data_IF_658804021893
#
_entry.id   IF_658804021893
#
_cell.length_a   1.000
_cell.length_b   1.000
_cell.length_c   1.000
_cell.angle_alpha   90.00
_cell.angle_beta   90.00
_cell.angle_gamma   90.00
#
_symmetry.space_group_name_H-M   'P 1'
#
loop_
_entity.id
_entity.type
_entity.pdbx_description
1 polymer ?
#
# COMPACT_ATOMS: atom_id res chain seq x y z
N UNK A 1 2.88 6.28 -18.25
CA UNK A 1 2.56 7.82 -18.41
C UNK A 1 2.71 8.92 -16.66
N UNK A 2 2.35 10.26 -16.70
CA UNK A 2 2.68 10.63 -15.37
C UNK A 2 0.65 11.61 -15.50
N UNK A 3 0.43 11.23 -14.05
CA UNK A 3 -0.25 11.61 -13.14
C UNK A 3 -0.02 13.24 -12.65
N UNK A 4 -0.85 14.78 -12.83
CA UNK A 4 -0.30 15.59 -12.04
C UNK A 4 -0.64 15.53 -10.88
N UNK A 5 -0.08 16.26 -9.41
CA UNK A 5 -0.38 16.67 -8.22
C UNK A 5 -0.85 18.08 -7.84
N UNK A 6 -1.31 17.97 -6.84
CA UNK A 6 -1.92 19.18 -6.63
C UNK A 6 -0.55 20.47 -6.70
N UNK A 7 0.43 19.78 -6.06
CA UNK A 7 1.19 20.75 -5.42
C UNK A 7 1.94 20.94 -6.89
N UNK A 8 1.95 20.78 -8.10
CA UNK A 8 2.78 20.76 -9.75
C UNK A 8 3.42 19.67 -9.92
N UNK A 9 3.59 19.02 -8.80
CA UNK A 9 4.78 17.65 -9.11
C UNK A 9 4.39 16.44 -10.07
N UNK A 10 4.50 15.58 -10.74
CA UNK A 10 3.59 14.59 -11.25
C UNK A 10 4.34 12.97 -10.53
N UNK A 11 3.07 11.98 -10.59
CA UNK A 11 3.08 10.63 -10.79
C UNK A 11 3.61 9.53 -11.78
N UNK A 12 4.26 8.93 -11.87
CA UNK A 12 5.02 7.89 -12.75
C UNK A 12 3.98 7.06 -12.88
N UNK A 13 3.31 6.36 -13.62
CA UNK A 13 2.26 5.54 -13.75
C UNK A 13 2.44 4.63 -14.95
N UNK A 14 1.93 3.56 -14.95
CA UNK A 14 1.82 2.22 -15.88
C UNK A 14 0.34 2.27 -16.02
N UNK A 15 -0.37 1.27 -16.90
CA UNK A 15 -1.42 1.32 -16.93
C UNK A 15 -1.59 0.23 -17.91
N UNK A 16 -2.40 -0.74 -17.65
CA UNK A 16 -2.80 -2.53 -18.58
C UNK A 16 -3.92 -1.99 -18.40
N UNK A 17 -4.62 -1.67 -20.03
CA UNK A 17 -5.69 -1.03 -20.28
C UNK A 17 -6.25 -2.60 -21.20
N UNK A 18 -7.47 -2.70 -21.08
CA UNK A 18 -7.97 -3.90 -21.57
C UNK A 18 -9.30 -3.22 -22.40
N UNK A 19 -10.03 -3.99 -23.41
CA UNK A 19 -11.06 -4.05 -24.12
C UNK A 19 -12.38 -4.70 -22.81
N UNK A 20 -13.29 -3.95 -22.99
CA UNK A 20 -14.39 -3.99 -21.89
C UNK A 20 -14.08 -4.05 -20.56
N UNK A 21 -13.17 -3.54 -20.24
CA UNK A 21 -13.15 -3.66 -18.67
C UNK A 21 -14.16 -3.61 -17.66
N UNK A 22 -14.21 -4.40 -16.92
CA UNK A 22 -15.29 -3.85 -15.99
C UNK A 22 -15.10 -3.32 -14.37
N UNK A 23 -13.66 -3.12 -14.04
CA UNK A 23 -13.73 -2.44 -12.91
C UNK A 23 -11.75 -1.98 -13.25
N UNK A 24 -11.77 -0.36 -12.67
CA UNK A 24 -10.50 0.02 -12.44
C UNK A 24 -10.09 -1.05 -11.14
N UNK A 25 -8.71 -1.36 -11.68
CA UNK A 25 -7.96 -1.56 -9.95
C UNK A 25 -6.97 -0.87 -9.84
N UNK A 26 -6.46 -0.15 -9.16
CA UNK A 26 -5.20 0.54 -8.61
C UNK A 26 -4.53 -0.03 -7.37
N UNK A 27 -3.48 -0.44 -7.80
CA UNK A 27 -2.04 -1.06 -7.22
C UNK A 27 -1.59 0.31 -6.15
N UNK A 28 -1.76 0.12 -4.81
CA UNK A 28 -0.75 0.98 -3.79
C UNK A 28 0.27 0.32 -3.77
N UNK A 29 1.62 0.77 -3.74
CA UNK A 29 2.73 -0.26 -3.81
C UNK A 29 3.49 0.11 -2.22
N UNK A 30 4.12 -1.10 -1.70
CA UNK A 30 4.74 -0.79 -0.71
C UNK A 30 5.75 0.15 -0.42
N UNK A 31 6.21 0.66 1.03
CA UNK A 31 7.46 1.67 1.04
C UNK A 31 8.54 1.27 0.31
N UNK A 32 9.10 1.66 -0.62
CA UNK A 32 10.24 1.70 -0.83
C UNK A 32 10.52 0.60 -2.07
N UNK A 33 9.68 0.15 -2.93
CA UNK A 33 9.30 -0.64 -3.89
C UNK A 33 8.95 -0.32 -5.07
N UNK A 34 9.41 0.13 -6.40
CA UNK A 34 9.71 0.25 -7.25
C UNK A 34 8.18 -0.40 -8.31
N UNK A 35 7.11 0.20 -8.89
CA UNK A 35 5.90 -0.64 -9.53
C UNK A 35 6.38 -1.51 -10.46
N UNK A 36 7.23 -1.31 -10.79
CA UNK A 36 7.98 -2.94 -11.69
C UNK A 36 7.74 -4.39 -10.89
N UNK A 37 7.59 -4.44 -9.95
CA UNK A 37 7.73 -5.09 -9.20
C UNK A 37 6.08 -6.08 -8.77
N UNK A 38 5.14 -4.60 -9.28
CA UNK A 38 4.05 -5.73 -8.98
C UNK A 38 3.51 -5.54 -10.59
N UNK A 39 4.23 -5.28 -11.87
CA UNK A 39 4.16 -5.85 -13.22
C UNK A 39 3.31 -7.29 -13.76
N UNK A 40 3.90 -8.47 -12.64
CA UNK A 40 3.19 -9.65 -13.06
C UNK A 40 2.07 -9.35 -12.63
N UNK A 41 1.74 -9.75 -11.85
CA UNK A 41 0.59 -9.41 -11.15
C UNK A 41 -0.67 -8.45 -11.34
N UNK A 42 -0.06 -6.92 -11.83
CA UNK A 42 -1.10 -6.04 -12.90
C UNK A 42 -1.66 -6.98 -14.32
N UNK A 43 -0.64 -7.56 -14.67
CA UNK A 43 -0.69 -8.35 -16.15
C UNK A 43 -1.50 -9.43 -16.08
N UNK A 44 -1.73 -10.26 -14.96
CA UNK A 44 -2.71 -11.18 -14.25
C UNK A 44 -3.98 -10.36 -14.18
N UNK A 45 -4.31 -9.76 -13.43
CA UNK A 45 -5.32 -8.64 -13.31
C UNK A 45 -6.45 -8.50 -14.64
N UNK A 46 -5.18 -8.15 -15.50
CA UNK A 46 -5.97 -7.34 -16.87
C UNK A 46 -6.01 -8.00 -17.80
N UNK A 47 -5.21 -9.65 -17.66
CA UNK A 47 -5.85 -11.04 -18.46
C UNK A 47 -7.07 -11.35 -18.23
N UNK A 48 -8.00 -10.42 -16.58
CA UNK A 48 -9.35 -11.16 -16.55
C UNK A 48 -10.14 -9.87 -16.54
N UNK A 49 -9.71 -9.10 -17.27
CA UNK A 49 -10.77 -8.05 -18.05
C UNK A 49 -10.72 -6.73 -16.63
N UNK A 50 -9.66 -6.86 -16.38
CA UNK A 50 -9.94 -5.53 -15.41
C UNK A 50 -8.74 -4.67 -16.03
N UNK A 51 -9.22 -3.07 -15.94
CA UNK A 51 -7.76 -1.99 -15.98
C UNK A 51 -7.06 -2.10 -14.53
N UNK A 52 -5.58 -2.00 -15.14
CA UNK A 52 -5.18 -2.43 -13.63
C UNK A 52 -4.04 -0.78 -13.72
N UNK A 53 -4.05 0.29 -12.76
CA UNK A 53 -2.83 1.25 -12.80
C UNK A 53 -2.07 1.19 -11.77
N UNK A 54 -0.98 1.08 -12.06
CA UNK A 54 0.19 0.94 -11.26
C UNK A 54 1.24 2.08 -10.98
N UNK A 55 1.92 2.58 -9.87
CA UNK A 55 2.26 3.87 -9.94
C UNK A 55 3.59 3.75 -8.84
N UNK A 56 4.52 4.80 -8.55
CA UNK A 56 5.29 4.87 -7.95
C UNK A 56 4.89 6.50 -6.95
N UNK A 57 4.73 6.13 -5.74
CA UNK A 57 5.17 7.29 -4.89
C UNK A 57 5.83 8.39 -5.46
N UNK A 58 5.62 9.63 -5.35
CA UNK A 58 6.29 10.90 -5.19
C UNK A 58 7.90 10.60 -4.51
N UNK A 59 8.97 10.50 -5.14
CA UNK A 59 10.02 10.35 -4.61
C UNK A 59 10.34 9.04 -4.73
N UNK A 60 10.12 8.02 -5.31
CA UNK A 60 10.57 6.55 -5.58
C UNK A 60 10.56 6.20 -7.37
N UNK A 61 11.37 5.45 -7.57
CA UNK A 61 10.86 5.14 -9.29
C UNK A 61 11.16 5.72 -9.87
N UNK A 62 9.96 6.25 -10.88
CA UNK A 62 9.65 6.91 -11.66
C UNK A 62 8.77 8.25 -11.36
N UNK A 63 8.31 8.35 -10.36
CA UNK A 63 7.96 9.14 -9.71
C UNK A 63 9.33 10.34 -8.89
N UNK A 64 10.81 10.02 -8.94
CA UNK A 64 11.24 10.47 -8.23
C UNK A 64 11.81 11.99 -9.46
N UNK A 65 12.60 12.85 -8.54
CA UNK A 65 12.52 14.45 -9.07
C UNK A 65 14.44 13.99 -8.87
N UNK A 66 14.60 15.05 -9.49
CA UNK A 66 16.45 15.12 -10.15
C UNK A 66 17.14 14.92 -8.50
N UNK A 67 16.52 15.86 -7.66
CA UNK A 67 16.95 15.82 -6.33
C UNK A 67 15.76 15.80 -5.30
N UNK A 68 16.46 14.34 -4.51
CA UNK A 68 15.88 14.23 -2.90
C UNK A 68 15.56 15.03 -1.80
N UNK A 69 17.18 15.69 -1.75
CA UNK A 69 17.50 16.81 -1.08
C UNK A 69 16.41 17.91 -0.49
N UNK A 70 15.40 18.53 -1.73
CA UNK A 70 14.90 19.03 -1.56
C UNK A 70 13.13 18.83 -1.70
N UNK A 71 13.15 17.76 -1.24
CA UNK A 71 11.77 16.82 -1.22
C UNK A 71 11.26 17.09 -0.04
N UNK A 72 10.27 17.86 -0.12
CA UNK A 72 9.63 18.37 1.16
C UNK A 72 8.37 16.83 1.50
N UNK A 73 8.24 16.16 0.87
CA UNK A 73 6.89 14.92 0.73
C UNK A 73 7.03 14.16 1.85
N UNK A 74 6.15 13.98 2.58
CA UNK A 74 6.07 12.99 3.69
C UNK A 74 5.13 11.62 3.50
N UNK A 75 4.90 10.89 4.48
CA UNK A 75 4.37 9.69 4.12
C UNK A 75 2.97 9.75 4.22
N UNK A 76 2.53 10.88 4.52
CA UNK A 76 1.33 11.79 4.75
C UNK A 76 1.04 12.15 3.68
N UNK A 77 1.80 12.82 2.79
CA UNK A 77 1.29 13.20 1.63
C UNK A 77 1.13 12.22 0.60
N UNK A 78 1.87 11.04 0.66
CA UNK A 78 1.76 9.46 0.12
C UNK A 78 0.35 9.43 0.21
N UNK A 79 -0.26 9.36 1.32
CA UNK A 79 -1.79 8.72 1.25
C UNK A 79 -2.58 9.53 1.34
N UNK A 80 -2.85 10.83 1.11
CA UNK A 80 -3.63 12.21 0.71
C UNK A 80 -3.47 12.79 -0.89
N UNK A 81 -2.39 13.09 -0.89
CA UNK A 81 -2.27 13.61 -1.97
C UNK A 81 -1.74 12.46 -3.67
N UNK A 82 -1.11 12.00 -3.05
CA UNK A 82 -0.45 10.89 -4.34
C UNK A 82 -1.91 9.75 -4.41
N UNK A 83 -2.29 9.01 -3.09
CA UNK A 83 -3.47 8.04 -3.74
C UNK A 83 -4.56 9.25 -4.22
N UNK A 84 -4.73 9.95 -3.81
CA UNK A 84 -5.87 11.13 -4.27
C UNK A 84 -5.86 11.36 -5.88
N UNK A 85 -4.30 11.94 -6.20
CA UNK A 85 -4.50 12.10 -7.99
C UNK A 85 -4.61 10.85 -8.58
N UNK A 86 -4.23 9.99 -8.30
CA UNK A 86 -4.44 8.62 -8.61
C UNK A 86 -5.73 8.19 -8.63
N UNK A 87 -6.44 7.74 -7.75
CA UNK A 87 -7.69 7.63 -7.36
C UNK A 87 -9.04 8.94 -8.22
N UNK A 88 -8.83 10.24 -8.28
CA UNK A 88 -9.19 10.92 -9.73
C UNK A 88 -9.45 10.65 -10.46
N UNK A 89 -7.90 10.84 -10.84
CA UNK A 89 -7.19 10.41 -11.82
C UNK A 89 -7.91 9.08 -13.25
N UNK A 90 -7.95 8.28 -12.01
CA UNK A 90 -9.18 6.79 -13.04
C UNK A 90 -10.25 7.14 -12.66
N UNK A 91 -10.47 7.67 -11.63
CA UNK A 91 -12.55 7.92 -11.84
C UNK A 91 -12.88 8.85 -12.93
N UNK A 92 -11.82 9.80 -13.28
CA UNK A 92 -12.03 10.82 -14.23
C UNK A 92 -12.12 10.16 -16.20
N UNK A 93 -10.76 9.06 -16.21
CA UNK A 93 -10.48 8.70 -17.06
C UNK A 93 -11.84 7.48 -17.23
N UNK A 94 -11.98 6.95 -16.43
CA UNK A 94 -13.18 5.72 -16.74
C UNK A 94 -14.37 6.45 -16.22
N UNK A 95 -15.04 6.52 -16.63
CA UNK A 95 -16.39 7.17 -15.55
C UNK A 95 -17.47 6.28 -15.70
N UNK A 96 -18.08 5.80 -14.54
CA UNK A 96 -18.88 4.52 -14.39
C UNK A 96 -18.28 3.22 -14.34
N UNK A 97 -17.06 3.03 -14.63
CA UNK A 97 -16.65 1.56 -13.77
C UNK A 97 -16.19 1.98 -12.81
N UNK A 98 -16.60 0.92 -11.53
CA UNK A 98 -16.01 0.28 -10.26
C UNK A 98 -14.37 0.80 -10.05
N UNK A 99 -13.83 1.24 -8.87
CA UNK A 99 -12.75 1.37 -8.67
C UNK A 99 -12.42 0.58 -7.38
N UNK A 100 -11.81 -0.28 -7.82
CA UNK A 100 -11.16 -1.36 -6.61
C UNK A 100 -9.68 -0.64 -6.12
N UNK A 101 -9.62 -1.14 -5.47
CA UNK A 101 -7.67 -1.21 -4.56
C UNK A 101 -7.17 -2.42 -4.48
N UNK A 102 -5.92 -2.61 -4.37
CA UNK A 102 -5.14 -3.04 -3.93
C UNK A 102 -4.06 -3.11 -3.63
N UNK A 103 -3.54 -2.69 -1.72
CA UNK A 103 -2.69 -1.87 -1.09
C UNK A 103 -1.72 -2.91 -0.45
N UNK A 104 -0.43 -3.12 -0.86
CA UNK A 104 0.56 -3.73 -0.10
C UNK A 104 1.27 -3.10 0.54
N UNK A 105 1.36 -3.44 2.23
CA UNK A 105 2.20 -2.77 3.23
C UNK A 105 1.86 -1.71 3.35
N UNK A 106 2.68 -0.45 3.04
CA UNK A 106 2.34 1.12 3.27
C UNK A 106 0.93 1.69 2.31
N UNK A 107 0.65 0.37 1.09
CA UNK A 107 -0.27 0.56 0.32
C UNK A 107 -1.86 0.68 0.89
N UNK A 108 -2.04 -0.21 1.85
CA UNK A 108 -3.00 -0.80 2.81
C UNK A 108 -3.42 0.42 3.72
N UNK A 109 -2.25 1.41 3.90
CA UNK A 109 -2.70 2.85 4.84
C UNK A 109 -3.34 3.33 4.35
N UNK A 110 -3.65 3.18 2.43
CA UNK A 110 -3.70 4.46 2.28
C UNK A 110 -5.95 4.04 2.47
N UNK A 111 -5.88 3.19 2.33
CA UNK A 111 -7.64 2.96 2.76
C UNK A 111 -7.86 3.38 4.19
N UNK A 112 -7.24 3.40 5.04
CA UNK A 112 -7.50 4.08 6.35
C UNK A 112 -7.39 5.83 6.73
N UNK A 113 -6.34 6.25 5.52
CA UNK A 113 -5.97 7.74 5.63
C UNK A 113 -6.36 8.33 4.53
N UNK A 114 -6.55 8.28 3.13
CA UNK A 114 -7.06 9.05 1.55
C UNK A 114 -8.19 9.02 2.17
N UNK A 115 -8.57 9.90 1.57
CA UNK A 115 -9.95 11.11 1.55
C UNK A 115 -10.57 10.19 0.23
N UNK A 116 -9.88 10.17 -0.63
CA UNK A 116 -10.12 9.19 -2.03
C UNK A 116 -10.74 7.81 -1.73
N UNK A 117 -10.67 7.21 -0.44
CA UNK A 117 -10.89 5.85 -0.11
C UNK A 117 -12.57 5.83 -0.40
N UNK A 118 -13.45 6.80 -0.63
CA UNK A 118 -14.90 7.17 -0.88
C UNK A 118 -15.18 7.05 -2.11
N UNK A 119 -14.10 6.74 -2.91
CA UNK A 119 -14.45 6.40 -3.96
C UNK A 119 -14.63 5.25 -4.74
N UNK A 120 -13.74 4.24 -3.55
CA UNK A 120 -13.50 2.86 -4.08
C UNK A 120 -14.96 2.23 -3.53
N UNK A 121 -14.78 1.17 -4.09
CA UNK A 121 -16.02 -0.03 -4.00
C UNK A 121 -15.70 -1.10 -3.18
N UNK A 122 -14.53 -1.71 -3.74
CA UNK A 122 -13.49 -2.33 -2.40
C UNK A 122 -11.97 -2.69 -2.27
N UNK A 123 -11.56 -3.00 -1.66
CA UNK A 123 -10.46 -2.92 -1.41
C UNK A 123 -9.70 -4.48 -0.84
N UNK A 124 -8.51 -4.72 -1.45
CA UNK A 124 -7.60 -5.78 -0.62
C UNK A 124 -6.16 -5.35 -0.07
N UNK A 125 -5.62 -5.86 0.78
CA UNK A 125 -4.86 -5.61 1.87
C UNK A 125 -4.29 -6.62 1.79
N UNK A 126 -2.78 -6.44 1.06
CA UNK A 126 -1.51 -7.77 1.26
C UNK A 126 -0.35 -7.27 1.89
N UNK A 127 -0.30 -8.17 2.98
CA UNK A 127 1.10 -8.03 4.53
C UNK A 127 0.37 -6.34 4.51
N UNK A 128 -0.69 -5.63 5.00
CA UNK A 128 -1.07 -4.36 5.00
C UNK A 128 -1.02 -4.45 6.94
N UNK A 129 -0.40 -3.26 7.65
CA UNK A 129 -0.20 -3.46 9.22
C UNK A 129 0.59 -2.34 10.07
N UNK A 130 0.08 -1.92 11.16
CA UNK A 130 0.69 -0.77 11.84
C UNK A 130 2.15 -1.56 12.10
N UNK A 131 2.92 -0.28 11.45
CA UNK A 131 4.39 -0.72 11.38
C UNK A 131 4.94 -0.56 12.62
N UNK A 132 4.08 -0.84 13.90
CA UNK A 132 5.00 -0.56 15.38
C UNK A 132 5.99 -1.45 15.79
N UNK A 133 7.16 -1.14 15.77
CA UNK A 133 8.38 -2.31 15.78
C UNK A 133 8.21 -2.81 16.82
N UNK A 134 7.31 -2.72 18.16
CA UNK A 134 7.40 -3.59 19.17
C UNK A 134 6.64 -4.54 18.96
N UNK A 135 5.96 -4.49 17.58
CA UNK A 135 4.99 -6.23 17.54
C UNK A 135 5.71 -6.74 16.39
N UNK A 136 6.97 -6.68 16.29
CA UNK A 136 7.74 -7.34 15.16
C UNK A 136 8.45 -8.71 15.81
N UNK A 137 7.99 -10.03 15.05
CA UNK A 137 8.78 -11.19 15.88
C UNK A 137 9.80 -11.19 15.45
N UNK A 138 10.77 -11.55 16.48
CA UNK A 138 12.18 -12.12 16.50
C UNK A 138 12.61 -11.09 17.37
N UNK A 139 13.04 -11.44 18.54
CA UNK A 139 14.10 -10.32 18.82
C UNK A 139 15.20 -9.94 18.11
N UNK A 140 16.22 -10.34 17.36
CA UNK A 140 17.08 -10.09 16.63
C UNK A 140 16.39 -9.10 15.48
N UNK A 141 15.40 -9.77 14.61
CA UNK A 141 14.73 -8.73 13.77
C UNK A 141 14.29 -7.64 14.39
N UNK A 142 13.65 -7.44 15.27
CA UNK A 142 12.87 -5.92 15.88
C UNK A 142 14.37 -5.62 16.39
N UNK A 143 15.60 -5.45 16.91
CA UNK A 143 16.68 -5.23 17.20
C UNK A 143 17.21 -4.48 15.70
N UNK A 144 16.76 -5.06 14.76
CA UNK A 144 17.44 -4.79 13.34
C UNK A 144 16.77 -3.27 12.81
N UNK A 145 15.32 -3.73 12.76
CA UNK A 145 14.83 -2.80 12.15
C UNK A 145 14.37 -1.41 12.92
N UNK A 146 14.42 -1.20 14.77
CA UNK A 146 14.87 -0.46 15.51
C UNK A 146 15.85 0.34 15.26
N UNK A 147 17.25 -0.20 15.00
CA UNK A 147 18.62 0.16 14.59
C UNK A 147 18.21 1.02 13.64
N UNK A 148 17.79 0.39 12.15
CA UNK A 148 17.76 0.99 11.20
C UNK A 148 16.64 2.45 11.55
N UNK A 149 15.54 2.19 11.86
CA UNK A 149 14.76 3.37 12.26
C UNK A 149 14.62 4.56 12.71
N UNK A 150 15.52 4.28 14.05
CA UNK A 150 15.64 4.68 15.16
C UNK A 150 17.35 5.24 14.77
N UNK A 151 17.62 5.05 14.63
CA UNK A 151 19.61 5.77 14.37
C UNK A 151 19.81 5.54 13.17
N UNK A 152 20.07 4.69 12.20
CA UNK A 152 20.76 4.62 10.94
C UNK A 152 19.89 6.10 10.14
N UNK A 153 18.83 5.98 9.67
CA UNK A 153 17.76 6.50 9.00
C UNK A 153 17.58 7.86 9.26
N UNK A 154 17.27 8.26 10.31
CA UNK A 154 17.67 9.64 10.99
C UNK A 154 18.58 10.08 10.73
N UNK A 155 20.07 9.58 10.87
CA UNK A 155 21.57 10.09 10.62
C UNK A 155 21.44 10.19 9.28
N UNK A 156 21.08 9.24 8.52
CA UNK A 156 21.50 9.11 6.81
C UNK A 156 20.42 10.33 6.37
N UNK A 157 19.45 10.33 6.93
CA UNK A 157 18.73 11.59 6.04
C UNK A 157 19.10 12.88 6.90
N UNK A 158 20.11 12.91 7.73
CA UNK A 158 20.28 14.53 8.40
C UNK A 158 21.59 14.44 7.18
N UNK A 159 22.31 13.40 7.28
CA UNK A 159 24.13 13.76 6.02
C UNK A 159 23.46 14.25 4.80
N UNK A 160 22.83 13.28 4.35
CA UNK A 160 22.30 13.13 2.93
C UNK A 160 21.33 13.96 2.35
N UNK A 161 20.32 14.69 3.32
CA UNK A 161 19.31 15.48 3.04
C UNK A 161 18.15 14.04 2.92
N UNK A 162 18.00 12.95 2.39
CA UNK A 162 17.35 11.89 2.11
C UNK A 162 17.93 10.25 2.09
N UNK A 163 16.69 9.63 2.99
CA UNK A 163 17.44 8.31 3.00
C UNK A 163 17.87 6.95 2.08
N UNK A 164 18.99 7.10 1.54
CA UNK A 164 20.13 6.00 0.57
C UNK A 164 19.87 4.93 0.63
N UNK A 165 18.26 4.50 0.88
CA UNK A 165 18.20 2.78 0.18
C UNK A 165 18.84 2.45 -0.25
N UNK A 166 18.92 2.73 -1.91
CA UNK A 166 19.27 1.92 -3.04
C UNK A 166 20.92 1.73 -2.59
N UNK A 167 21.77 2.66 -2.25
CA UNK A 167 22.62 2.33 -1.50
C UNK A 167 23.15 1.03 -0.59
N UNK A 168 22.72 0.97 0.41
CA UNK A 168 22.53 -0.04 1.73
C UNK A 168 22.07 -1.15 0.78
N UNK A 169 21.26 -1.48 -0.03
CA UNK A 169 20.59 -2.79 -0.61
C UNK A 169 18.98 -2.86 0.42
N UNK A 170 18.63 -1.43 0.54
CA UNK A 170 17.08 -1.58 1.05
C UNK A 170 16.21 -0.86 0.25
N UNK A 171 16.10 -1.51 -0.96
CA UNK A 171 15.21 -0.42 -1.83
C UNK A 171 15.44 0.09 -2.35
N UNK A 172 14.09 1.40 -2.45
CA UNK A 172 14.26 2.79 -3.03
C UNK A 172 14.95 3.73 -1.96
N UNK A 173 15.84 4.85 -2.45
CA UNK A 173 15.84 5.85 -1.99
C UNK A 173 14.58 6.61 -1.69
N UNK A 174 14.21 7.13 -0.29
CA UNK A 174 12.82 7.70 0.02
C UNK A 174 13.16 9.26 0.93
N UNK A 175 12.55 10.00 0.12
CA UNK A 175 12.44 11.60 1.02
C UNK A 175 12.36 11.26 2.58
N UNK A 176 13.26 12.37 2.47
CA UNK A 176 13.69 13.11 3.92
C UNK A 176 12.25 12.69 4.93
N UNK A 177 11.19 13.65 4.36
CA UNK A 177 9.87 13.52 5.17
C UNK A 177 9.15 12.25 5.19
N UNK A 178 9.00 11.40 4.44
CA UNK A 178 8.80 9.70 4.70
C UNK A 178 9.38 8.97 5.56
N UNK A 179 11.08 8.86 5.60
CA UNK A 179 11.15 8.31 6.56
C UNK A 179 11.24 8.49 7.52
N UNK A 180 11.51 10.16 7.72
CA UNK A 180 11.55 10.61 9.66
C UNK A 180 9.94 10.32 9.94
N UNK A 181 8.99 10.41 8.90
CA UNK A 181 7.26 10.20 10.05
C UNK A 181 7.31 9.04 10.21
N UNK A 182 7.69 7.76 9.50
CA UNK A 182 7.39 6.62 9.71
C UNK A 182 8.52 6.12 10.40
N UNK A 183 9.81 6.54 10.79
CA UNK A 183 10.52 6.80 11.80
C UNK A 183 9.90 7.19 13.63
N UNK A 184 9.10 7.64 12.97
CA UNK A 184 8.19 8.64 14.38
C UNK A 184 7.64 7.53 14.82
N UNK A 185 6.15 7.53 13.49
CA UNK A 185 5.09 6.36 13.67
C UNK A 185 5.51 4.98 14.06
N UNK A 186 6.47 4.25 14.07
CA UNK A 186 7.26 3.26 14.38
C UNK A 186 7.46 2.99 16.00
N UNK A 187 7.67 4.37 16.70
CA UNK A 187 7.47 4.20 17.94
C UNK A 187 6.39 4.36 19.12
N UNK A 188 5.37 4.67 18.18
CA UNK A 188 3.90 5.34 18.68
C UNK A 188 3.28 3.86 19.14
N UNK A 189 2.81 3.58 19.97
CA UNK A 189 1.66 2.35 20.62
C UNK A 189 0.64 2.01 19.32
N UNK A 190 0.04 2.81 18.56
CA UNK A 190 -1.07 2.63 17.77
C UNK A 190 -0.48 3.29 16.29
N UNK A 191 0.83 3.38 16.00
CA UNK A 191 1.34 3.85 14.67
C UNK A 191 0.82 5.45 14.72
N UNK A 192 0.32 5.57 13.07
CA UNK A 192 -0.34 7.16 13.22
C UNK A 192 -1.44 7.06 13.59
N UNK A 193 -2.48 6.10 14.45
CA UNK A 193 -3.43 6.36 14.88
C UNK A 193 -3.12 6.98 16.15
N UNK A 194 -1.85 6.89 16.57
CA UNK A 194 -1.01 8.03 17.96
C UNK A 194 -0.55 9.65 17.64
N UNK A 195 -0.76 9.75 16.09
CA UNK A 195 -0.26 11.20 15.52
C UNK A 195 -1.55 12.18 15.51
N UNK A 196 -1.51 12.89 16.54
CA UNK A 196 -2.60 13.46 16.05
C UNK A 196 -2.72 14.45 14.92
N UNK A 197 -1.56 15.18 14.22
CA UNK A 197 -1.96 15.76 12.89
C UNK A 197 -2.91 14.90 11.94
N UNK A 198 -2.80 13.53 11.90
CA UNK A 198 -3.58 12.40 11.02
C UNK A 198 -4.73 12.29 10.87
N UNK A 199 -5.37 12.65 12.17
CA UNK A 199 -6.91 12.72 12.60
C UNK A 199 -7.42 10.76 12.21
N UNK A 200 -6.05 9.71 12.63
CA UNK A 200 -6.59 8.82 11.71
C UNK A 200 -7.50 7.67 11.90
N UNK A 201 -8.20 7.93 13.70
CA UNK A 201 -8.82 6.73 13.52
C UNK A 201 -10.09 7.15 13.68
N UNK A 202 -10.56 9.10 13.42
CA UNK A 202 -11.55 9.54 12.44
C UNK A 202 -11.93 8.93 11.19
N UNK A 203 -10.18 9.48 10.35
CA UNK A 203 -10.90 9.03 9.34
C UNK A 203 -10.92 7.42 8.72
N UNK A 204 -10.47 6.39 9.40
CA UNK A 204 -10.93 5.03 9.32
C UNK A 204 -11.62 4.99 9.91
N UNK A 205 -12.64 5.53 10.78
CA UNK A 205 -13.85 5.06 11.13
C UNK A 205 -15.12 5.70 9.46
N UNK A 206 -14.45 6.41 8.99
CA UNK A 206 -15.66 6.49 7.86
C UNK A 206 -15.33 5.44 6.52
N UNK A 207 -14.68 4.49 6.56
CA UNK A 207 -14.34 3.94 5.50
C UNK A 207 -15.50 2.68 5.62
N UNK A 208 -16.46 2.62 4.75
CA UNK A 208 -17.41 1.72 4.99
C UNK A 208 -17.40 0.90 3.50
N UNK A 209 -16.36 -0.19 3.42
CA UNK A 209 -16.37 -0.60 1.90
C UNK A 209 -15.86 -2.33 2.52
N UNK A 210 -16.60 -3.02 1.70
CA UNK A 210 -15.75 -4.58 1.83
C UNK A 210 -14.21 -4.74 1.66
N UNK A 211 -13.58 -5.00 2.56
CA UNK A 211 -12.11 -5.65 2.92
C UNK A 211 -11.92 -6.82 3.11
N UNK A 212 -10.80 -7.06 1.61
CA UNK A 212 -9.79 -8.67 1.75
C UNK A 212 -8.80 -8.03 2.57
N UNK A 213 -8.24 -9.08 3.48
CA UNK A 213 -7.13 -8.56 4.29
C UNK A 213 -6.68 -10.42 4.54
N UNK A 214 -5.44 -9.89 3.33
CA UNK A 214 -4.41 -11.36 3.67
C UNK A 214 -3.10 -11.10 4.27
N UNK A 215 -3.19 -11.83 5.73
CA UNK A 215 -1.61 -12.74 6.38
C UNK A 215 -1.13 -13.08 5.82
N UNK A 216 0.27 -13.39 6.18
CA UNK A 216 0.92 -14.48 6.03
C UNK A 216 1.59 -14.76 7.54
N UNK A 217 1.54 -16.17 7.76
CA UNK A 217 2.32 -17.08 9.08
C UNK A 217 4.23 -16.49 9.41
N UNK A 218 4.50 -16.24 8.07
CA UNK A 218 6.24 -16.21 7.56
C UNK A 218 6.44 -14.49 8.25
N UNK A 219 5.22 -13.69 7.69
CA UNK A 219 5.53 -12.67 7.73
C UNK A 219 5.67 -11.76 9.08
N UNK A 220 7.46 -11.61 9.66
CA UNK A 220 7.58 -11.07 11.11
C UNK A 220 6.94 -10.09 11.44
N UNK A 221 6.45 -8.89 10.77
CA UNK A 221 6.19 -7.73 10.43
C UNK A 221 4.70 -7.28 10.56
N UNK A 222 4.20 -7.74 9.51
CA UNK A 222 2.59 -7.83 9.17
C UNK A 222 1.93 -9.00 9.96
N UNK A 223 2.36 -9.72 10.89
CA UNK A 223 2.03 -10.84 11.87
C UNK A 223 0.40 -9.88 12.37
N UNK A 224 -0.18 -11.35 12.78
CA UNK A 224 -1.70 -11.36 13.35
C UNK A 224 -1.88 -9.50 14.20
N UNK A 225 -0.95 -9.54 15.17
CA UNK A 225 -1.53 -8.81 15.88
C UNK A 225 -0.90 -6.75 15.58
N UNK A 226 -0.11 -6.68 14.54
CA UNK A 226 0.35 -5.68 14.00
C UNK A 226 -0.65 -5.64 12.72
N UNK A 227 -1.61 -6.58 12.48
CA UNK A 227 -2.82 -6.52 11.24
C UNK A 227 -3.86 -5.93 11.97
N UNK A 228 -4.19 -7.08 13.06
CA UNK A 228 -5.03 -5.47 14.26
C UNK A 228 -5.43 -4.86 14.41
N UNK A 229 -4.16 -4.12 14.82
CA UNK A 229 -4.05 -2.69 15.39
C UNK A 229 -3.71 -2.03 14.31
N UNK A 230 -3.85 -2.40 13.30
CA UNK A 230 -4.54 -1.24 11.44
C UNK A 230 -6.17 -1.47 11.39
N UNK A 231 -6.52 -2.34 11.37
CA UNK A 231 -8.23 -2.80 11.26
C UNK A 231 -8.96 -2.43 12.35
N UNK A 232 -8.54 -2.21 13.87
CA UNK A 232 -9.42 -1.74 14.74
C UNK A 232 -10.12 -0.76 14.39
N UNK A 233 -9.92 0.55 14.13
CA UNK A 233 -10.06 1.66 13.83
C UNK A 233 -11.07 1.83 12.76
N UNK A 234 -11.47 0.79 12.09
CA UNK A 234 -11.78 0.40 10.82
C UNK A 234 -13.49 -0.37 11.20
N UNK A 235 -14.20 0.67 11.89
CA UNK A 235 -15.36 0.28 12.44
C UNK A 235 -16.26 -0.28 11.83
N UNK A 236 -16.57 0.47 10.62
CA UNK A 236 -17.50 0.46 9.42
C UNK A 236 -17.80 -0.74 8.55
N UNK A 237 -16.34 -0.61 8.16
CA UNK A 237 -15.77 -1.82 7.35
C UNK A 237 -16.04 -2.94 7.27
N UNK A 238 -16.50 -3.62 6.04
CA UNK A 238 -17.00 -5.47 6.54
C UNK A 238 -16.19 -5.87 5.95
N UNK A 239 -15.13 -6.66 6.98
CA UNK A 239 -13.53 -6.97 7.03
C UNK A 239 -13.45 -8.65 6.73
N UNK A 240 -13.16 -9.26 5.58
CA UNK A 240 -12.99 -10.86 5.63
C UNK A 240 -11.58 -10.68 5.62
N UNK A 241 -10.94 -11.30 6.76
CA UNK A 241 -9.68 -11.04 6.95
C UNK A 241 -9.22 -12.85 7.22
N UNK A 242 -7.89 -13.03 6.54
CA UNK A 242 -7.22 -14.57 5.94
C UNK A 242 -5.98 -14.72 6.27
N UNK A 243 -5.39 -15.36 7.40
CA UNK A 243 -4.29 -15.89 7.45
C UNK A 243 -3.72 -17.16 6.84
N UNK A 244 -2.39 -16.89 6.07
CA UNK A 244 -1.94 -17.83 5.06
C UNK A 244 -1.09 -18.02 5.57
N UNK A 245 -0.88 -19.92 5.58
CA UNK A 245 0.39 -20.51 5.77
C UNK A 245 1.18 -20.58 4.63
N UNK A 246 2.64 -20.67 4.74
CA UNK A 246 3.49 -20.98 3.61
C UNK A 246 3.21 -21.94 2.77
N UNK A 247 2.33 -23.19 3.33
CA UNK A 247 2.07 -24.50 2.78
C UNK A 247 0.66 -24.58 2.13
N UNK A 248 -0.04 -23.65 2.86
CA UNK A 248 -1.35 -23.43 2.20
C UNK A 248 -1.45 -23.00 0.44
N UNK A 249 -0.45 -21.97 0.30
CA UNK A 249 -0.05 -20.99 -0.47
C UNK A 249 0.92 -21.87 -1.57
N UNK A 250 0.86 -23.03 -1.55
CA UNK A 250 1.84 -24.10 -2.03
C UNK A 250 3.51 -23.40 -2.28
N UNK A 251 4.10 -22.82 -1.67
CA UNK A 251 5.03 -22.35 -1.43
C UNK A 251 6.18 -22.26 -0.30
N UNK A 252 7.56 -22.31 -0.25
CA UNK A 252 8.30 -22.90 0.62
C UNK A 252 7.74 -21.49 1.81
N UNK A 253 8.35 -20.37 1.12
CA UNK A 253 7.58 -19.04 2.01
C UNK A 253 6.78 -17.92 1.26
N UNK A 254 6.06 -17.05 2.28
CA UNK A 254 5.41 -15.79 1.37
C UNK A 254 6.09 -15.04 2.07
N UNK A 255 6.18 -14.63 3.49
CA UNK A 255 6.57 -13.40 4.09
C UNK A 255 6.01 -12.28 3.65
N UNK A 256 7.05 -10.99 3.93
CA UNK A 256 6.44 -9.69 4.02
C UNK A 256 6.00 -9.56 2.09
N UNK A 257 7.19 -9.84 1.12
CA UNK A 257 6.81 -9.43 0.11
C UNK A 257 6.66 -10.54 -1.18
N UNK A 258 6.38 -11.82 -0.32
CA UNK A 258 6.37 -12.96 -1.71
C UNK A 258 4.94 -13.05 -2.73
N UNK A 259 3.95 -12.65 -1.79
CA UNK A 259 2.65 -12.63 -2.64
C UNK A 259 2.83 -11.79 -4.15
N UNK A 260 3.49 -11.37 -4.79
CA UNK A 260 3.31 -10.36 -5.98
C UNK A 260 4.26 -11.16 -6.44
N UNK A 261 4.87 -11.84 -6.00
CA UNK A 261 5.83 -12.99 -6.93
C UNK A 261 5.57 -13.89 -7.51
N UNK A 262 5.68 -14.33 -8.73
CA UNK A 262 5.38 -15.21 -9.91
C UNK A 262 5.19 -16.85 -9.03
N UNK A 263 5.94 -17.14 -8.49
CA UNK A 263 5.61 -18.22 -7.26
C UNK A 263 4.03 -18.43 -6.99
N UNK A 264 3.80 -17.04 -6.14
CA UNK A 264 2.43 -17.60 -5.54
C UNK A 264 1.54 -17.10 -6.91
N UNK A 265 1.12 -16.92 -8.11
CA UNK A 265 0.77 -16.83 -9.09
C UNK A 265 -0.92 -17.89 -9.54
N UNK A 266 -0.46 -19.05 -9.53
CA UNK A 266 -1.38 -20.13 -9.27
C UNK A 266 -2.16 -20.38 -8.31
N UNK A 267 -2.22 -20.00 -7.18
CA UNK A 267 -2.68 -19.91 -5.37
C UNK A 267 -2.75 -19.11 -5.15
N UNK A 268 -2.03 -17.74 -5.10
CA UNK A 268 -2.90 -16.88 -4.13
C UNK A 268 -3.23 -15.85 -5.26
N UNK A 269 -3.36 -15.48 -6.31
CA UNK A 269 -3.57 -14.51 -6.90
C UNK A 269 -5.29 -14.86 -7.35
N UNK A 270 -5.56 -15.80 -7.59
CA UNK A 270 -7.03 -16.16 -7.88
C UNK A 270 -7.55 -15.93 -6.63
N UNK A 271 -7.25 -16.01 -5.85
CA UNK A 271 -8.01 -15.49 -4.12
C UNK A 271 -8.18 -14.05 -4.22
N UNK A 272 -7.27 -13.06 -4.81
CA UNK A 272 -7.56 -11.81 -4.91
C UNK A 272 -8.36 -11.59 -6.17
N UNK A 273 -7.66 -11.92 -7.56
CA UNK A 273 -8.44 -11.40 -8.79
C UNK A 273 -10.35 -11.79 -8.80
N UNK A 274 -10.14 -13.28 -8.46
CA UNK A 274 -11.65 -13.81 -7.91
C UNK A 274 -12.53 -12.84 -6.91
N UNK A 275 -11.98 -12.28 -5.85
CA UNK A 275 -13.01 -11.59 -4.93
C UNK A 275 -13.04 -10.49 -5.19
N UNK A 276 -12.05 -9.79 -5.85
CA UNK A 276 -12.32 -8.54 -7.14
C UNK A 276 -13.38 -8.06 -7.77
N UNK A 277 -13.34 -9.48 -8.62
CA UNK A 277 -14.68 -9.79 -9.35
C UNK A 277 -15.70 -9.61 -8.92
N UNK A 278 -15.85 -10.04 -7.56
CA UNK A 278 -17.25 -10.11 -7.55
C UNK A 278 -17.73 -8.91 -7.02
N UNK A 279 -16.77 -8.11 -6.62
CA UNK A 279 -17.09 -6.43 -6.83
C UNK A 279 -17.26 -5.57 -8.01
N UNK A 280 -17.08 -6.25 -8.68
CA UNK A 280 -16.79 -5.33 -10.10
C UNK A 280 -18.65 -5.05 -10.38
N UNK A 281 -19.48 -5.83 -10.60
CA UNK A 281 -21.16 -5.98 -10.74
C UNK A 281 -21.65 -4.84 -9.53
N UNK A 282 -22.15 -3.94 -10.24
CA UNK A 282 -22.86 -3.32 -9.52
C UNK A 282 -24.14 -3.97 -8.66
N UNK A 283 -24.17 -4.34 -7.02
CA UNK A 283 -25.44 -4.11 -6.70
C UNK A 283 -26.46 -3.21 -7.52
N UNK A 284 -27.37 -3.61 -8.38
CA UNK A 284 -28.81 -2.38 -8.50
C UNK A 284 -29.22 -3.26 -7.50
N UNK A 285 -29.57 -1.92 -6.43
CA UNK A 285 -30.25 -1.74 -5.75
C UNK A 285 -31.39 -2.61 -5.73
N UNK A 286 -32.25 -3.54 -5.11
CA UNK A 286 -33.58 -3.27 -5.23
C UNK A 286 -34.30 -2.20 -4.42
N UNK A 287 -35.31 -1.49 -5.14
CA UNK A 287 -35.90 -0.24 -5.39
C UNK A 287 -36.48 -0.83 -3.70
#
# INVERSE_FOLDING_TARGET
MNIPVSDGSAIGATLWEVEQATAVVLLHPATAVVQEYYYAFARYLSERGLHVLVYDYRGTGRSRPASLRDSRVSMADWMEDDVGAVTRWAAARYPGLPLLAVGHSVGGHAIALSSATRELRAAVLVASHAGVTRTIRGALERLRVWLVMQLLAPLLCRLFGYMPGRRLGLGEDLPRGVMLQWSRWSRMPRYFYNDPAMQAAQRAARVDLPLLVLGFDDDPWANPRAITLLLDPLVNATVDRRQIAPAEAGVPAVGHMGFFRKRCADTLWPRVGDWLLTHCTGHQGAA
#
